data_IF_191094417240
#
_entry.id   IF_191094417240
#
_cell.length_a   1.000
_cell.length_b   1.000
_cell.length_c   1.000
_cell.angle_alpha   90.00
_cell.angle_beta   90.00
_cell.angle_gamma   90.00
#
_symmetry.space_group_name_H-M   'P 1'
#
loop_
_entity.id
_entity.type
_entity.pdbx_description
1 polymer ?
#
# COMPACT_ATOMS: atom_id res chain seq x y z
N UNK A 1 14.66 -9.87 19.28
CA UNK A 1 13.11 -10.52 18.64
C UNK A 1 12.91 -9.73 17.52
N UNK A 2 13.79 -10.06 16.52
CA UNK A 2 13.23 -9.40 15.17
C UNK A 2 12.19 -9.87 14.43
N UNK A 3 10.54 -10.05 14.32
CA UNK A 3 9.68 -10.07 13.95
C UNK A 3 9.93 -8.67 13.03
N UNK A 4 8.70 -9.55 11.91
CA UNK A 4 8.87 -8.68 10.32
C UNK A 4 8.70 -7.55 10.07
N UNK A 5 9.85 -6.92 9.74
CA UNK A 5 10.60 -5.61 9.21
C UNK A 5 11.49 -5.06 10.54
N UNK A 6 11.78 -5.66 11.68
CA UNK A 6 12.43 -5.61 12.82
C UNK A 6 12.47 -4.52 13.92
N UNK A 7 11.22 -4.08 13.48
CA UNK A 7 10.96 -2.68 14.04
C UNK A 7 11.01 -1.80 13.06
N UNK A 8 11.52 -1.51 11.74
CA UNK A 8 11.88 -0.51 10.51
C UNK A 8 10.37 0.21 10.40
N UNK A 9 10.61 1.26 10.11
CA UNK A 9 9.34 1.62 9.43
C UNK A 9 8.73 1.48 8.61
N UNK A 10 7.55 1.13 7.85
CA UNK A 10 6.78 0.37 6.81
C UNK A 10 5.97 0.94 6.31
N UNK A 11 5.23 0.71 4.79
CA UNK A 11 3.63 1.44 4.38
C UNK A 11 2.74 -0.04 4.77
N UNK A 12 2.30 0.04 5.26
CA UNK A 12 1.15 -1.25 5.46
C UNK A 12 -0.39 -1.15 4.69
N UNK A 13 -0.50 -2.08 3.35
CA UNK A 13 -1.65 -1.92 2.60
C UNK A 13 -2.60 -3.16 2.85
N UNK A 14 -3.94 -2.83 3.73
CA UNK A 14 -4.93 -3.44 3.73
C UNK A 14 -5.28 -4.60 3.19
N UNK A 15 -4.92 -5.10 2.15
CA UNK A 15 -5.29 -5.98 0.69
C UNK A 15 -5.96 -7.07 0.29
N UNK A 16 -6.39 -7.59 1.64
CA UNK A 16 -7.12 -9.17 2.03
C UNK A 16 -8.23 -9.55 2.04
N UNK A 17 -9.29 -8.28 1.32
CA UNK A 17 -9.79 -8.04 0.35
C UNK A 17 -9.67 -8.93 -1.46
N UNK A 18 -8.64 -8.07 -1.91
CA UNK A 18 -8.40 -8.44 -2.73
C UNK A 18 -7.27 -9.80 -2.77
N UNK A 19 -6.59 -10.33 -2.04
CA UNK A 19 -5.90 -11.20 -1.88
C UNK A 19 -7.15 -12.57 -1.74
N UNK A 20 -8.03 -12.89 -0.93
CA UNK A 20 -8.86 -13.46 -0.64
C UNK A 20 -9.71 -13.69 -1.89
N UNK A 21 -10.00 -12.66 -2.68
CA UNK A 21 -11.21 -12.82 -3.95
C UNK A 21 -10.11 -13.16 -5.15
N UNK A 22 -8.81 -13.35 -4.87
CA UNK A 22 -7.90 -14.14 -6.36
C UNK A 22 -8.56 -15.68 -6.20
N UNK A 23 -8.51 -16.17 -5.12
CA UNK A 23 -8.99 -17.65 -4.80
C UNK A 23 -10.40 -17.97 -4.96
N UNK A 24 -10.67 -16.86 -5.05
CA UNK A 24 -12.50 -16.92 -5.68
C UNK A 24 -13.04 -16.26 -6.84
N UNK A 25 -11.89 -16.42 -8.03
CA UNK A 25 -12.30 -15.53 -9.22
C UNK A 25 -12.72 -14.58 -9.47
N UNK A 26 -11.93 -13.42 -7.99
CA UNK A 26 -12.10 -12.29 -7.71
C UNK A 26 -13.49 -12.02 -7.28
N UNK A 27 -14.34 -12.68 -7.01
CA UNK A 27 -15.60 -12.28 -6.60
C UNK A 27 -15.73 -11.69 -5.33
N UNK A 28 -16.99 -10.44 -5.95
CA UNK A 28 -16.57 -9.12 -5.21
C UNK A 28 -17.12 -9.33 -3.74
N UNK A 29 -18.27 -10.37 -3.19
CA UNK A 29 -19.12 -10.59 -1.99
C UNK A 29 -17.70 -11.42 -1.12
N UNK A 30 -16.61 -11.98 -1.75
CA UNK A 30 -15.19 -12.28 -0.99
C UNK A 30 -14.31 -10.96 -0.67
N UNK A 31 -14.61 -10.42 -1.72
CA UNK A 31 -13.40 -9.35 -1.60
C UNK A 31 -14.39 -8.05 -0.37
N UNK A 32 -15.40 -8.04 -0.28
CA UNK A 32 -15.93 -7.49 0.66
C UNK A 32 -16.20 -7.97 2.39
N UNK A 33 -16.18 -9.39 2.54
CA UNK A 33 -15.79 -9.60 3.45
C UNK A 33 -14.49 -9.53 4.11
N UNK A 34 -13.85 -9.71 3.17
CA UNK A 34 -12.28 -9.86 3.59
C UNK A 34 -11.90 -8.36 4.14
N UNK A 35 -12.39 -7.43 2.81
CA UNK A 35 -12.15 -6.13 3.67
C UNK A 35 -12.41 -5.54 5.09
N UNK A 36 -13.23 -6.07 6.08
CA UNK A 36 -13.37 -5.99 7.27
C UNK A 36 -12.63 -6.47 7.76
N UNK A 37 -11.56 -7.28 7.62
CA UNK A 37 -10.25 -7.38 8.16
C UNK A 37 -9.16 -6.28 7.90
N UNK A 38 -9.53 -5.63 7.07
CA UNK A 38 -8.27 -4.70 6.91
C UNK A 38 -7.83 -3.46 7.70
N UNK A 39 -8.21 -3.52 8.88
CA UNK A 39 -8.13 -2.76 9.69
C UNK A 39 -7.07 -3.39 10.59
N UNK A 40 -6.33 -5.17 10.24
CA UNK A 40 -5.46 -5.61 10.93
C UNK A 40 -4.01 -5.26 10.37
N UNK A 41 -4.37 -4.24 8.92
CA UNK A 41 -3.10 -3.92 8.34
C UNK A 41 -2.08 -3.01 9.17
N UNK A 42 -2.95 -2.67 9.91
CA UNK A 42 -2.16 -1.38 11.25
C UNK A 42 -1.22 -2.25 11.87
N UNK A 43 -1.31 -3.35 12.07
CA UNK A 43 -0.27 -4.71 12.64
C UNK A 43 0.28 -5.72 12.40
N UNK A 44 0.93 -4.60 10.57
CA UNK A 44 1.97 -5.89 10.54
C UNK A 44 3.06 -5.72 10.65
N UNK A 45 3.32 -4.86 11.10
CA UNK A 45 4.83 -4.11 12.02
C UNK A 45 4.56 -3.52 13.02
N UNK A 46 5.32 -3.00 13.57
CA UNK A 46 5.69 -2.13 14.97
C UNK A 46 5.49 -0.66 14.61
N UNK A 47 5.97 0.04 13.39
CA UNK A 47 6.04 1.18 12.98
C UNK A 47 4.99 1.55 11.63
N UNK A 48 4.32 1.56 10.88
CA UNK A 48 3.47 1.82 10.57
C UNK A 48 3.18 3.58 10.07
N UNK A 49 4.32 4.05 9.08
CA UNK A 49 4.33 5.26 8.64
C UNK A 49 3.34 5.67 7.38
N UNK A 50 2.53 4.37 7.01
CA UNK A 50 1.44 5.32 5.67
C UNK A 50 0.74 3.80 6.16
N UNK A 51 -0.46 4.15 5.81
CA UNK A 51 -1.69 3.22 6.20
C UNK A 51 -2.72 3.21 5.39
N UNK A 52 -2.60 2.02 4.12
CA UNK A 52 -3.72 2.01 3.39
C UNK A 52 -4.66 1.12 3.51
N UNK A 53 -5.77 2.09 3.98
CA UNK A 53 -7.32 0.79 4.26
C UNK A 53 -8.54 0.83 3.01
N UNK A 54 -9.01 -0.04 2.05
CA UNK A 54 -9.83 0.07 1.55
C UNK A 54 -11.46 1.05 2.27
N UNK A 55 -11.18 0.62 3.40
CA UNK A 55 -12.72 1.46 4.22
C UNK A 55 -12.60 2.51 5.14
N UNK A 56 -13.44 3.56 5.28
CA UNK A 56 -12.79 4.67 6.42
C UNK A 56 -12.59 3.80 7.86
N UNK A 57 -11.74 4.13 8.47
CA UNK A 57 -11.54 3.49 10.04
C UNK A 57 -12.02 5.31 10.88
N UNK A 58 -12.44 4.88 11.92
CA UNK A 58 -12.34 6.21 12.93
C UNK A 58 -11.14 6.84 13.16
N UNK A 59 -11.09 8.42 13.40
CA UNK A 59 -9.74 8.88 13.78
C UNK A 59 -9.62 9.04 15.01
N UNK A 60 -10.59 8.35 16.04
CA UNK A 60 -10.17 8.04 17.57
C UNK A 60 -9.42 7.05 17.50
N UNK A 61 -9.56 5.89 17.10
CA UNK A 61 -9.23 4.91 17.02
C UNK A 61 -7.57 4.42 16.72
N UNK A 62 -7.20 4.97 15.36
CA UNK A 62 -5.65 5.80 14.87
C UNK A 62 -5.31 6.78 15.56
N UNK A 63 -5.56 7.52 16.45
CA UNK A 63 -5.24 8.41 17.80
C UNK A 63 -4.90 7.58 18.70
N UNK A 64 -5.60 6.71 18.86
CA UNK A 64 -5.36 5.96 20.19
C UNK A 64 -4.58 5.03 19.90
N UNK A 65 -4.63 4.15 18.82
CA UNK A 65 -3.33 3.41 18.50
C UNK A 65 -1.92 3.87 18.69
N UNK A 66 -2.06 5.16 18.21
CA UNK A 66 -0.68 6.07 17.51
C UNK A 66 -0.36 6.30 18.97
N UNK A 67 -0.69 6.63 20.46
CA UNK A 67 -0.39 6.71 21.66
C UNK A 67 -0.28 5.59 22.59
N UNK A 68 -0.86 4.56 21.75
CA UNK A 68 -0.43 3.74 22.94
C UNK A 68 0.64 2.15 22.40
N UNK A 69 0.73 2.14 21.31
CA UNK A 69 2.05 1.61 20.37
C UNK A 69 2.94 2.78 19.98
N UNK A 70 2.73 3.95 20.56
CA UNK A 70 4.08 5.16 20.64
C UNK A 70 4.32 5.21 18.73
N UNK A 71 3.22 5.07 17.97
CA UNK A 71 3.65 5.52 16.73
C UNK A 71 4.01 6.93 16.42
N UNK A 72 4.46 7.07 15.37
CA UNK A 72 4.98 8.72 15.37
C UNK A 72 4.59 8.92 13.75
N UNK A 73 3.76 9.61 13.38
CA UNK A 73 3.72 10.51 12.14
C UNK A 73 3.00 9.80 11.27
N UNK A 74 1.89 8.75 11.61
CA UNK A 74 0.94 7.76 10.75
C UNK A 74 -0.02 7.95 9.67
N UNK A 75 0.94 8.66 8.43
CA UNK A 75 -0.02 8.59 7.56
C UNK A 75 -1.06 8.26 7.40
N UNK A 76 -2.55 7.90 7.69
CA UNK A 76 -4.06 7.61 7.36
C UNK A 76 -4.46 7.67 5.96
N UNK A 77 -4.75 6.45 5.02
CA UNK A 77 -5.57 6.90 4.01
C UNK A 77 -6.73 5.74 3.80
N UNK A 78 -7.40 6.22 4.53
CA UNK A 78 -9.32 5.70 4.45
C UNK A 78 -9.73 5.36 3.21
N UNK A 79 -11.09 4.91 3.31
CA UNK A 79 -11.93 4.75 2.31
C UNK A 79 -11.76 4.75 0.77
N UNK A 80 -9.95 3.94 0.57
CA UNK A 80 -9.38 4.09 -0.91
C UNK A 80 -10.41 3.08 -2.01
N UNK A 81 -10.98 2.18 -1.44
CA UNK A 81 -11.82 1.41 -2.14
C UNK A 81 -13.64 1.76 -2.16
N UNK A 82 -14.17 1.10 -3.21
CA UNK A 82 -15.73 1.81 -2.68
C UNK A 82 -15.97 -0.33 -2.13
N UNK A 83 -17.27 -0.30 -1.96
CA UNK A 83 -17.92 -0.99 -1.15
C UNK A 83 -17.28 -3.06 -2.30
N UNK A 84 -17.70 -2.71 -2.98
CA UNK A 84 -16.70 -3.98 -4.13
C UNK A 84 -15.46 -3.41 -4.89
N UNK A 85 -15.10 -2.66 -4.29
CA UNK A 85 -13.72 -2.29 -5.03
C UNK A 85 -12.91 -2.61 -4.48
N UNK A 86 -11.43 -3.26 -5.22
CA UNK A 86 -10.43 -3.25 -5.05
C UNK A 86 -9.10 -2.51 -4.64
N UNK A 87 -8.08 -2.82 -3.34
CA UNK A 87 -7.01 -1.44 -3.01
C UNK A 87 -6.10 -1.65 -3.91
N UNK A 88 -5.75 -2.45 -5.17
CA UNK A 88 -4.98 -2.19 -6.08
C UNK A 88 -5.69 -1.58 -7.35
N UNK A 89 -6.89 -1.36 -7.00
CA UNK A 89 -7.22 -0.88 -8.22
C UNK A 89 -8.03 0.82 -7.75
N UNK A 90 -8.26 0.94 -6.65
CA UNK A 90 -8.20 2.43 -6.21
C UNK A 90 -7.11 3.18 -6.07
N UNK A 91 -5.94 2.27 -6.02
CA UNK A 91 -4.23 2.85 -5.75
C UNK A 91 -3.83 3.49 -6.97
N UNK A 92 -4.19 2.64 -8.29
CA UNK A 92 -4.17 2.88 -9.39
C UNK A 92 -4.94 4.25 -10.16
N UNK A 93 -6.31 4.37 -9.20
CA UNK A 93 -7.07 5.56 -9.70
C UNK A 93 -6.57 6.74 -8.98
N UNK A 94 -5.87 6.31 -7.83
CA UNK A 94 -5.08 7.91 -6.83
C UNK A 94 -3.29 7.64 -7.39
N UNK A 95 -3.20 8.44 -8.02
CA UNK A 95 -1.80 8.22 -8.83
C UNK A 95 -1.08 9.50 -7.70
N UNK A 96 -1.29 10.19 -7.29
CA UNK A 96 -0.65 10.93 -6.44
C UNK A 96 -0.51 9.89 -5.25
N UNK A 97 -1.64 9.39 -4.68
CA UNK A 97 -0.83 8.61 -3.49
C UNK A 97 0.45 7.22 -3.61
N UNK A 98 0.11 6.57 -4.63
CA UNK A 98 0.98 5.51 -4.90
C UNK A 98 2.26 6.62 -5.55
N UNK A 99 2.60 7.60 -6.06
CA UNK A 99 4.08 8.30 -6.07
C UNK A 99 4.23 8.86 -4.54
N UNK A 100 3.36 8.79 -3.68
CA UNK A 100 3.67 9.30 -2.20
C UNK A 100 4.42 7.72 -1.49
N UNK A 101 3.99 6.82 -1.79
CA UNK A 101 4.01 5.08 -1.45
C UNK A 101 5.20 5.31 -2.05
N UNK A 102 6.13 5.76 -3.16
CA UNK A 102 7.26 4.87 -3.71
C UNK A 102 8.27 6.08 -3.59
N UNK A 103 7.84 7.37 -3.59
CA UNK A 103 8.85 8.54 -2.67
C UNK A 103 9.01 7.93 -1.61
N UNK A 104 8.65 7.37 -0.35
CA UNK A 104 8.75 6.99 0.57
C UNK A 104 10.25 6.12 1.06
N UNK A 105 10.11 5.34 -0.67
CA UNK A 105 11.18 4.71 -0.04
C UNK A 105 11.45 3.25 1.39
N UNK A 106 10.42 3.15 1.84
CA UNK A 106 9.77 2.38 2.80
C UNK A 106 9.59 0.93 2.21
N UNK A 107 9.69 -0.32 3.28
CA UNK A 107 9.30 -1.52 2.63
C UNK A 107 7.83 -1.15 3.12
N UNK A 108 7.16 -2.03 1.28
CA UNK A 108 5.95 -1.74 1.79
C UNK A 108 5.29 -3.20 2.27
N UNK A 109 4.63 -3.61 3.21
CA UNK A 109 3.83 -4.83 3.63
C UNK A 109 2.46 -5.05 2.81
N UNK A 110 1.88 -6.24 2.83
CA UNK A 110 0.57 -6.38 2.25
C UNK A 110 0.27 -7.61 3.14
N UNK A 111 -1.64 -8.01 3.09
CA UNK A 111 -1.76 -9.23 3.80
C UNK A 111 -1.15 -10.58 2.73
N UNK A 112 -1.33 -10.38 1.80
CA UNK A 112 -0.79 -11.46 1.04
C UNK A 112 -0.38 -10.41 -0.25
N UNK A 113 0.42 -11.55 -1.07
CA UNK A 113 0.65 -11.25 -2.58
C UNK A 113 -0.77 -10.96 -3.32
N UNK A 114 -0.12 -10.89 -4.30
CA UNK A 114 -1.62 -10.58 -5.60
C UNK A 114 -0.77 -10.04 -7.12
N UNK A 115 -1.02 -10.43 -8.29
CA UNK A 115 -0.38 -9.82 -9.22
C UNK A 115 -0.62 -8.76 -9.79
N UNK A 116 -1.89 -7.78 -9.41
CA UNK A 116 -2.20 -6.83 -9.65
C UNK A 116 -1.35 -5.65 -8.11
N UNK A 117 -1.32 -6.11 -7.28
CA UNK A 117 -0.29 -5.76 -6.06
C UNK A 117 0.58 -5.95 -6.45
N UNK A 118 1.45 -6.71 -6.78
CA UNK A 118 3.10 -6.56 -7.65
C UNK A 118 3.54 -6.00 -8.36
N UNK A 119 2.44 -6.15 -9.54
CA UNK A 119 2.53 -5.12 -10.75
C UNK A 119 2.28 -3.18 -10.35
N UNK A 120 1.77 -2.95 -9.44
CA UNK A 120 1.36 -2.03 -8.61
C UNK A 120 2.65 -1.40 -8.31
N UNK A 121 3.30 -2.72 -7.28
CA UNK A 121 4.21 -1.85 -6.14
C UNK A 121 5.59 -2.04 -7.05
N UNK A 122 5.79 -2.56 -8.25
CA UNK A 122 7.06 -2.77 -8.94
C UNK A 122 7.60 -1.75 -9.48
N UNK A 123 9.01 -1.39 -9.11
CA UNK A 123 9.42 0.03 -9.73
C UNK A 123 9.14 -0.01 -11.13
N UNK A 124 8.88 1.55 -11.36
CA UNK A 124 8.29 2.36 -12.86
C UNK A 124 9.77 1.88 -13.41
N UNK A 125 9.70 1.07 -14.63
CA UNK A 125 10.54 0.77 -16.18
C UNK A 125 11.37 2.04 -16.26
N UNK A 126 12.83 1.93 -16.32
CA UNK A 126 13.41 3.27 -16.25
C UNK A 126 13.20 3.63 -17.50
N UNK A 127 12.06 4.93 -18.08
CA UNK A 127 11.77 5.32 -18.65
C UNK A 127 13.58 5.81 -19.99
N UNK A 128 13.53 5.28 -20.57
CA UNK A 128 14.75 5.41 -21.54
C UNK A 128 14.62 6.67 -21.99
N UNK A 129 16.00 7.22 -21.41
CA UNK A 129 16.59 8.57 -21.52
C UNK A 129 16.86 8.76 -22.11
N UNK A 130 16.51 10.06 -23.10
CA UNK A 130 17.33 10.79 -23.79
C UNK A 130 18.60 10.35 -24.48
N UNK A 131 18.93 9.38 -25.61
CA UNK A 131 20.24 9.24 -26.06
C UNK A 131 21.39 10.37 -26.20
N UNK A 132 22.35 9.43 -25.64
CA UNK A 132 23.71 10.27 -25.58
C UNK A 132 23.92 11.46 -26.69
N UNK A 133 23.01 12.73 -26.83
CA UNK A 133 23.49 13.19 -27.88
C UNK A 133 25.41 13.65 -28.23
N UNK A 134 25.36 12.95 -29.57
CA UNK A 134 26.33 12.80 -30.08
C UNK A 134 27.29 14.20 -30.25
N UNK A 135 28.19 14.67 -29.40
CA UNK A 135 29.02 15.76 -29.80
C UNK A 135 29.61 15.23 -31.07
N UNK A 136 29.31 16.07 -32.40
CA UNK A 136 30.07 15.87 -33.55
C UNK A 136 31.08 16.57 -33.43
N UNK A 137 32.33 17.15 -33.14
CA UNK A 137 33.27 17.67 -32.90
C UNK A 137 34.21 16.82 -34.18
N UNK A 138 33.60 17.84 -35.28
CA UNK A 138 34.73 17.93 -36.20
C UNK A 138 34.44 18.67 -37.15
N UNK A 139 35.65 20.10 -37.54
CA UNK A 139 35.40 21.17 -38.03
C UNK A 139 36.84 22.47 -38.04
#
# INVERSE_FOLDING_TARGET
MTAWTGGAPAVHIGNVGDFNAQFAGGSPAVRRAGGHYACLAAFYSPDPRILVLPRQVDDFWVRELSRVLEWQDVAVYGAVAGEDGGVAEALRSRPALLERIRRSGLPVITWGRTPESERLLAPPEPTAGAGPGSGSDAG
#
